data_IF_971421266053
#
_entry.id   IF_971421266053
#
_cell.length_a   1.000
_cell.length_b   1.000
_cell.length_c   1.000
_cell.angle_alpha   90.00
_cell.angle_beta   90.00
_cell.angle_gamma   90.00
#
_symmetry.space_group_name_H-M   'P 1'
#
loop_
_entity.id
_entity.type
_entity.pdbx_description
1 polymer ?
#
# COMPACT_ATOMS: atom_id res chain seq x y z
N UNK A 1 -3.18 -7.64 -54.76
CA UNK A 1 -3.70 -6.24 -54.19
C UNK A 1 -2.60 -4.98 -54.81
N UNK A 2 -2.40 -4.24 -55.01
CA UNK A 2 -1.51 -2.91 -54.74
C UNK A 2 -1.61 -2.30 -53.81
N UNK A 3 0.09 -2.68 -53.26
CA UNK A 3 0.05 -1.76 -51.88
C UNK A 3 0.83 -1.01 -51.87
N UNK A 4 1.27 0.00 -50.84
CA UNK A 4 2.63 0.79 -50.53
C UNK A 4 3.81 0.49 -50.09
N UNK A 5 4.94 0.42 -50.28
CA UNK A 5 5.85 -0.14 -49.44
C UNK A 5 5.91 0.01 -48.15
N UNK A 6 6.77 -0.84 -47.39
CA UNK A 6 6.35 -1.34 -45.76
C UNK A 6 6.58 0.43 -44.82
N UNK A 7 7.27 1.66 -45.46
CA UNK A 7 8.10 3.00 -44.93
C UNK A 7 6.34 3.57 -44.99
N UNK A 8 5.25 2.88 -44.55
CA UNK A 8 3.95 4.17 -44.20
C UNK A 8 3.31 4.09 -42.38
N UNK A 9 3.39 5.01 -42.50
CA UNK A 9 2.88 5.11 -40.83
C UNK A 9 1.03 5.17 -40.87
N UNK A 10 1.15 4.20 -39.88
CA UNK A 10 -0.64 3.49 -39.72
C UNK A 10 -0.76 4.31 -38.20
N UNK A 11 -2.03 4.53 -38.31
CA UNK A 11 -2.76 4.80 -37.07
C UNK A 11 -3.58 4.03 -36.79
N UNK A 12 -3.38 3.48 -35.33
CA UNK A 12 -3.77 2.30 -34.90
C UNK A 12 -4.72 2.73 -33.02
N UNK A 13 -5.44 2.27 -33.13
CA UNK A 13 -6.00 2.76 -31.44
C UNK A 13 -4.99 1.58 -30.59
N UNK A 14 -4.29 2.11 -29.57
CA UNK A 14 -3.29 1.34 -28.71
C UNK A 14 -3.46 1.63 -27.32
N UNK A 15 -5.30 1.54 -26.20
CA UNK A 15 -5.43 2.29 -25.72
C UNK A 15 -5.18 1.87 -24.43
N UNK A 16 -3.98 2.36 -23.06
CA UNK A 16 -3.77 1.55 -21.94
C UNK A 16 -4.49 1.67 -20.58
N UNK A 17 -5.76 2.62 -21.02
CA UNK A 17 -6.88 2.25 -19.75
C UNK A 17 -8.20 2.31 -20.43
N UNK A 18 -8.63 2.18 -21.37
CA UNK A 18 -9.82 2.59 -22.21
C UNK A 18 -10.09 0.77 -22.76
N UNK A 19 -11.06 0.27 -22.95
CA UNK A 19 -11.40 -1.09 -23.68
C UNK A 19 -11.53 -0.75 -25.03
N UNK A 20 -12.65 0.26 -25.07
CA UNK A 20 -13.30 0.30 -26.63
C UNK A 20 -13.37 1.99 -26.42
N UNK A 21 -13.54 2.20 -28.18
CA UNK A 21 -14.11 3.54 -28.59
C UNK A 21 -14.70 3.67 -29.62
N UNK A 22 -15.78 4.37 -29.76
CA UNK A 22 -16.70 4.46 -30.88
C UNK A 22 -16.70 5.48 -31.79
N UNK A 23 -16.91 5.30 -32.62
CA UNK A 23 -16.63 6.40 -34.02
C UNK A 23 -18.00 7.25 -34.44
N UNK A 24 -17.61 8.69 -34.31
CA UNK A 24 -18.55 9.73 -34.92
C UNK A 24 -17.98 9.38 -36.34
N UNK A 25 -17.14 8.99 -36.90
CA UNK A 25 -17.01 9.45 -38.60
C UNK A 25 -15.35 9.48 -38.92
N UNK A 26 -15.40 8.59 -40.00
CA UNK A 26 -14.10 8.75 -40.50
C UNK A 26 -14.32 9.48 -42.09
N UNK A 27 -12.93 10.42 -42.36
CA UNK A 27 -12.78 10.31 -43.53
C UNK A 27 -12.58 9.19 -44.71
N UNK A 28 -13.12 9.81 -45.58
CA UNK A 28 -13.13 8.41 -47.03
C UNK A 28 -11.68 7.98 -47.35
N UNK A 29 -11.99 6.60 -47.62
CA UNK A 29 -10.69 5.47 -48.56
C UNK A 29 -10.09 6.60 -49.17
N UNK A 30 -8.97 7.30 -49.71
CA UNK A 30 -8.47 7.82 -50.67
C UNK A 30 -8.27 9.49 -50.77
N UNK A 31 -8.61 10.02 -49.57
CA UNK A 31 -8.82 11.57 -49.56
C UNK A 31 -7.24 11.82 -48.90
N UNK A 32 -6.93 12.83 -49.65
CA UNK A 32 -5.65 13.79 -49.28
C UNK A 32 -5.87 14.53 -47.64
N UNK A 33 -4.44 13.84 -46.96
CA UNK A 33 -4.48 14.20 -45.51
C UNK A 33 -3.40 15.17 -45.39
N UNK A 34 -3.38 16.29 -44.73
CA UNK A 34 -2.24 16.83 -44.06
C UNK A 34 -2.12 16.59 -42.60
N UNK A 35 -0.65 16.58 -42.93
CA UNK A 35 -0.09 16.34 -41.22
C UNK A 35 -0.88 16.93 -39.79
N UNK A 36 -1.14 16.39 -38.75
CA UNK A 36 -1.83 16.75 -37.87
C UNK A 36 -3.69 16.58 -38.08
N UNK A 37 -3.73 16.35 -38.96
CA UNK A 37 -5.09 17.10 -39.62
C UNK A 37 -5.99 15.58 -38.97
N UNK A 38 -7.17 15.33 -38.69
CA UNK A 38 -8.01 14.98 -37.82
C UNK A 38 -8.90 13.54 -39.09
N UNK A 39 -8.13 12.53 -38.50
CA UNK A 39 -8.36 11.34 -39.57
C UNK A 39 -10.02 10.63 -39.72
N UNK A 40 -10.28 10.89 -38.30
CA UNK A 40 -11.39 10.30 -37.69
C UNK A 40 -11.54 10.95 -36.12
N UNK A 41 -13.13 10.71 -35.66
CA UNK A 41 -13.55 11.54 -35.36
C UNK A 41 -14.09 10.62 -34.02
N UNK A 42 -13.46 10.25 -32.88
CA UNK A 42 -14.34 9.29 -31.68
C UNK A 42 -15.06 9.97 -30.54
N UNK A 43 -16.29 9.58 -30.40
CA UNK A 43 -17.03 9.32 -29.11
C UNK A 43 -16.65 9.76 -27.96
N UNK A 44 -16.26 10.66 -27.41
CA UNK A 44 -15.67 10.54 -26.28
C UNK A 44 -16.53 10.88 -24.78
N UNK A 45 -17.61 10.97 -25.33
CA UNK A 45 -18.87 11.30 -24.04
C UNK A 45 -18.99 10.13 -22.76
N UNK A 46 -18.32 8.95 -23.57
CA UNK A 46 -18.29 7.74 -22.15
C UNK A 46 -16.84 8.02 -21.48
N UNK A 47 -15.78 8.53 -22.13
CA UNK A 47 -14.48 8.54 -21.98
C UNK A 47 -14.70 9.97 -20.55
N UNK A 48 -14.89 10.88 -20.92
CA UNK A 48 -14.94 11.97 -20.45
C UNK A 48 -15.78 11.63 -19.23
N UNK A 49 -17.16 11.53 -19.26
CA UNK A 49 -17.54 10.83 -17.85
C UNK A 49 -16.79 9.84 -17.23
N UNK A 50 -15.97 8.62 -17.68
CA UNK A 50 -15.27 8.29 -16.42
C UNK A 50 -14.16 9.34 -16.04
N UNK A 51 -13.51 10.02 -16.88
CA UNK A 51 -12.55 10.89 -16.44
C UNK A 51 -13.03 11.77 -15.60
N UNK A 52 -13.83 12.08 -15.25
CA UNK A 52 -14.64 12.81 -14.25
C UNK A 52 -15.36 12.43 -13.21
N UNK A 53 -15.46 10.95 -13.59
CA UNK A 53 -15.51 9.95 -12.06
C UNK A 53 -14.48 10.01 -11.43
N UNK A 54 -13.39 9.35 -11.91
CA UNK A 54 -11.74 9.25 -11.09
C UNK A 54 -11.67 10.70 -10.56
N UNK A 55 -11.49 11.55 -11.27
CA UNK A 55 -10.91 12.86 -11.02
C UNK A 55 -11.77 13.45 -9.22
N UNK A 56 -13.29 12.79 -9.37
CA UNK A 56 -14.55 12.96 -8.08
C UNK A 56 -13.70 11.98 -7.06
N UNK A 57 -13.41 10.49 -7.50
CA UNK A 57 -13.15 9.71 -6.89
C UNK A 57 -11.66 9.78 -6.08
N UNK A 58 -10.72 10.81 -6.91
CA UNK A 58 -9.12 11.14 -6.65
C UNK A 58 -9.28 12.21 -5.42
N UNK A 59 -10.42 13.08 -5.77
CA UNK A 59 -10.67 14.12 -4.91
C UNK A 59 -10.94 13.64 -3.23
N UNK A 60 -11.88 12.61 -3.58
CA UNK A 60 -12.44 11.94 -2.10
C UNK A 60 -11.34 11.33 -1.58
N UNK A 61 -10.49 10.50 -2.19
CA UNK A 61 -9.97 9.69 -1.68
C UNK A 61 -8.22 10.46 -1.01
N UNK A 62 -7.72 11.67 -1.62
CA UNK A 62 -6.94 12.68 -0.99
C UNK A 62 -7.22 13.04 -0.02
N UNK A 63 -8.60 13.45 0.70
CA UNK A 63 -9.24 13.53 2.11
C UNK A 63 -9.39 12.85 2.96
N UNK A 64 -9.54 11.52 2.08
CA UNK A 64 -9.43 10.18 3.01
C UNK A 64 -7.29 10.22 3.71
N UNK A 65 -7.19 9.70 2.73
CA UNK A 65 -5.30 10.06 2.84
C UNK A 65 -5.10 11.17 4.20
N UNK A 66 -5.13 11.82 3.62
CA UNK A 66 -5.34 13.51 4.75
C UNK A 66 -5.43 13.34 6.35
N UNK A 67 -6.91 12.95 6.10
CA UNK A 67 -7.45 12.40 7.00
C UNK A 67 -7.01 11.41 8.62
N UNK A 68 -5.98 9.91 7.45
CA UNK A 68 -5.34 9.03 7.86
C UNK A 68 -4.04 9.56 8.74
N UNK A 69 -3.20 10.56 7.53
CA UNK A 69 -2.28 11.14 8.26
C UNK A 69 -2.45 12.07 9.51
N UNK A 70 -3.19 12.58 9.55
CA UNK A 70 -3.64 13.73 10.33
C UNK A 70 -4.11 12.56 12.05
N UNK A 71 -4.59 11.44 11.58
CA UNK A 71 -5.00 10.51 12.89
C UNK A 71 -4.00 9.66 13.00
N UNK A 72 -2.83 9.13 12.18
CA UNK A 72 -1.13 8.63 12.74
C UNK A 72 -0.94 9.62 13.47
N UNK A 73 -0.71 11.81 13.26
CA UNK A 73 -0.16 12.09 14.52
C UNK A 73 -0.45 12.21 15.70
N UNK A 74 -2.07 12.31 15.48
CA UNK A 74 -2.38 12.55 16.89
C UNK A 74 -2.41 11.19 17.60
N UNK A 75 -2.60 10.12 16.67
CA UNK A 75 -2.04 8.84 17.81
C UNK A 75 -0.73 9.12 17.94
N UNK A 76 0.23 9.11 17.69
CA UNK A 76 1.66 9.69 18.12
C UNK A 76 1.58 10.62 19.52
N UNK A 77 1.09 11.49 19.62
CA UNK A 77 1.23 12.13 20.33
C UNK A 77 0.64 11.89 21.53
N UNK A 78 -0.42 11.02 21.10
CA UNK A 78 -1.29 10.26 22.39
C UNK A 78 -0.78 9.20 23.04
N UNK A 79 0.02 8.34 22.19
CA UNK A 79 0.86 7.24 22.81
C UNK A 79 2.20 7.95 23.42
N UNK A 80 2.76 9.00 22.62
CA UNK A 80 3.69 9.37 23.79
C UNK A 80 3.59 10.31 25.08
N UNK A 81 2.07 10.67 25.35
CA UNK A 81 1.82 11.41 26.56
C UNK A 81 1.24 10.13 27.64
N UNK A 82 0.78 9.21 27.02
CA UNK A 82 0.19 8.12 27.80
C UNK A 82 1.42 7.46 28.56
N UNK A 83 2.97 7.12 27.92
CA UNK A 83 4.05 6.67 27.90
C UNK A 83 4.44 7.37 29.37
N UNK A 84 4.35 8.42 28.57
CA UNK A 84 5.00 9.46 29.67
C UNK A 84 4.34 9.24 31.01
N UNK A 85 2.81 9.31 30.91
CA UNK A 85 2.61 8.74 32.30
C UNK A 85 2.83 7.60 33.71
N UNK A 86 2.51 6.66 32.34
CA UNK A 86 3.21 5.03 32.68
C UNK A 86 4.60 5.75 33.73
N UNK A 87 5.56 6.06 33.00
CA UNK A 87 6.72 6.13 33.45
C UNK A 87 6.84 6.91 34.91
N UNK A 88 5.85 7.65 34.24
CA UNK A 88 5.85 8.91 35.75
C UNK A 88 5.87 8.16 37.02
N UNK A 89 4.37 7.13 36.61
CA UNK A 89 3.73 6.52 37.72
C UNK A 89 4.58 5.35 38.49
N UNK A 90 5.75 4.29 37.46
CA UNK A 90 6.74 4.07 37.61
C UNK A 90 7.66 4.86 38.73
N UNK A 91 8.38 5.74 38.58
CA UNK A 91 9.01 6.80 38.56
C UNK A 91 8.57 6.92 40.23
N UNK A 92 7.62 7.06 40.69
CA UNK A 92 7.01 7.59 41.46
C UNK A 92 6.92 6.20 42.83
N UNK A 93 6.08 5.05 41.91
CA UNK A 93 6.04 4.29 42.78
C UNK A 93 7.68 3.36 43.29
N UNK A 94 8.58 3.25 42.27
CA UNK A 94 10.10 3.49 42.80
C UNK A 94 10.76 3.97 43.77
N UNK A 95 10.65 5.55 44.50
CA UNK A 95 10.88 6.46 44.74
C UNK A 95 9.91 6.08 46.05
N UNK A 96 9.11 5.71 46.41
CA UNK A 96 8.49 5.26 47.51
C UNK A 96 8.94 4.15 47.91
N UNK A 97 9.26 3.20 47.04
CA UNK A 97 10.32 1.90 48.04
C UNK A 97 11.35 1.88 48.00
N UNK A 98 12.22 2.96 47.54
CA UNK A 98 13.65 3.28 47.91
C UNK A 98 13.37 4.16 49.14
N UNK A 99 12.03 4.90 49.50
CA UNK A 99 12.03 5.52 50.70
C UNK A 99 11.93 4.87 52.27
N UNK A 100 10.80 3.41 51.39
CA UNK A 100 10.50 2.85 52.22
C UNK A 100 11.36 1.75 53.01
N UNK A 101 12.66 1.54 51.91
CA UNK A 101 13.73 0.70 52.64
C UNK A 101 15.08 1.44 53.05
N UNK A 102 15.05 2.78 52.73
CA UNK A 102 15.94 3.67 53.62
C UNK A 102 15.92 3.96 55.03
N UNK A 103 14.84 4.52 55.33
CA UNK A 103 14.16 5.50 55.79
C UNK A 103 13.32 4.46 56.78
N UNK A 104 12.00 4.27 56.02
CA UNK A 104 10.71 4.07 56.74
C UNK A 104 11.18 3.04 57.38
N UNK A 105 11.10 1.99 56.77
CA UNK A 105 11.79 0.53 58.02
C UNK A 105 12.35 0.77 59.06
N UNK A 106 13.85 1.19 58.50
CA UNK A 106 14.52 1.21 59.82
C UNK A 106 13.64 1.99 61.33
N UNK A 107 13.08 3.21 60.90
CA UNK A 107 12.00 4.00 61.75
C UNK A 107 10.86 2.97 62.33
N UNK A 108 10.57 2.65 61.88
CA UNK A 108 9.25 1.69 62.38
C UNK A 108 9.74 0.72 63.09
N UNK A 109 10.96 0.04 62.87
CA UNK A 109 11.48 -0.99 63.67
C UNK A 109 12.14 -0.56 65.00
N UNK A 110 12.45 0.79 64.90
CA UNK A 110 13.18 1.66 66.48
C UNK A 110 11.69 1.82 66.77
N UNK A 111 10.57 2.20 66.59
CA UNK A 111 9.69 2.82 66.80
C UNK A 111 9.26 1.60 67.70
N UNK A 112 8.64 0.46 67.19
CA UNK A 112 8.68 -0.99 67.74
C UNK A 112 9.38 -1.27 69.21
N UNK A 113 10.71 -1.32 68.93
CA UNK A 113 11.83 -1.32 70.12
C UNK A 113 12.01 -0.40 71.12
N UNK A 114 11.92 0.82 71.10
CA UNK A 114 11.39 2.00 71.70
C UNK A 114 9.94 1.46 72.64
N UNK A 115 8.85 0.88 72.05
CA UNK A 115 7.90 0.67 72.41
C UNK A 115 7.98 -0.65 74.13
N UNK A 116 8.51 -1.45 73.30
CA UNK A 116 9.11 -2.36 74.14
C UNK A 116 10.42 -1.97 75.56
N UNK A 117 11.19 -1.26 74.93
CA UNK A 117 12.11 -0.50 75.92
C UNK A 117 11.14 0.64 76.83
N UNK A 118 10.00 0.83 77.14
CA UNK A 118 9.55 2.08 77.40
C UNK A 118 8.79 1.06 78.66
N UNK A 119 8.06 -0.20 78.21
CA UNK A 119 7.21 -1.29 79.07
C UNK A 119 8.32 -1.72 79.56
N UNK A 120 9.33 -2.02 79.53
CA UNK A 120 10.50 -2.46 80.42
C UNK A 120 10.86 -1.48 81.34
N UNK A 121 11.13 -0.43 80.61
CA UNK A 121 11.32 0.77 82.14
C UNK A 121 10.43 0.38 82.85
N UNK A 122 9.00 0.81 82.93
CA UNK A 122 8.01 1.13 83.65
C UNK A 122 8.13 -0.34 84.62
N UNK A 123 8.05 -1.68 83.89
CA UNK A 123 8.22 -2.62 85.06
C UNK A 123 9.59 -2.78 85.85
N UNK A 124 10.52 -2.01 85.29
CA UNK A 124 11.98 -1.89 85.88
C UNK A 124 11.75 -0.69 87.41
N UNK A 125 10.88 0.17 87.10
CA UNK A 125 10.34 0.94 88.09
C UNK A 125 9.44 0.41 89.18
N UNK A 126 8.43 -0.86 88.87
CA UNK A 126 7.39 -0.98 89.67
C UNK A 126 8.18 -2.11 90.13
N UNK A 127 9.09 -2.65 89.89
CA UNK A 127 10.11 -3.79 90.44
C UNK A 127 11.42 -2.91 91.58
N UNK A 128 11.38 -2.19 91.15
CA UNK A 128 12.49 -1.54 92.14
C UNK A 128 11.06 -0.50 93.55
N UNK A 129 10.34 -0.22 92.84
CA UNK A 129 9.32 0.67 94.03
C UNK A 129 9.13 -0.56 95.27
N UNK A 130 8.68 -1.59 94.71
CA UNK A 130 8.45 -2.46 95.04
C UNK A 130 9.30 -3.31 96.32
N UNK A 131 10.55 -3.64 95.76
CA UNK A 131 11.66 -3.90 96.51
C UNK A 131 12.14 -3.01 97.55
N UNK A 132 12.29 -1.82 97.17
CA UNK A 132 12.18 -0.77 98.51
C UNK A 132 11.22 -0.43 99.45
N UNK A 133 10.01 -0.61 99.03
CA UNK A 133 8.98 -1.25 100.15
C UNK A 133 8.61 -2.18 100.81
N UNK A 134 9.30 -3.33 99.96
CA UNK A 134 9.97 -4.76 101.20
C UNK A 134 10.47 -4.25 102.35
N UNK A 135 11.78 -3.79 101.40
CA UNK A 135 12.81 -3.57 102.62
C UNK A 135 12.59 -2.56 103.61
N UNK A 136 12.07 -1.13 103.48
CA UNK A 136 11.31 -0.65 104.68
C UNK A 136 10.52 -1.69 105.61
N UNK A 137 9.33 -2.43 104.85
CA UNK A 137 8.00 -3.25 106.13
C UNK A 137 9.32 -4.38 106.38
N UNK A 138 10.35 -4.57 105.80
CA UNK A 138 11.12 -5.54 106.84
C UNK A 138 11.85 -5.32 108.22
N UNK A 139 12.48 -4.22 107.83
CA UNK A 139 12.72 -3.57 109.16
C UNK A 139 12.12 -3.06 110.30
N UNK A 140 11.04 -2.65 109.92
CA UNK A 140 9.90 -1.97 110.59
C UNK A 140 9.03 -3.63 111.39
N UNK A 141 9.51 -3.68 112.75
CA UNK A 141 8.65 -4.85 113.49
C UNK A 141 7.13 -5.04 113.54
N UNK A 142 6.63 -4.52 113.14
CA UNK A 142 5.32 -4.87 113.26
C UNK A 142 4.37 -4.22 111.89
N UNK A 143 3.99 -5.35 111.21
CA UNK A 143 3.27 -5.01 109.95
C UNK A 143 2.28 -4.82 109.97
N UNK A 144 1.60 -3.43 110.03
CA UNK A 144 0.45 -3.61 110.15
C UNK A 144 -0.77 -4.11 108.28
N UNK A 145 -2.27 -4.65 108.78
CA UNK A 145 -2.61 -4.72 107.87
C UNK A 145 -2.97 -4.24 106.50
N UNK A 146 -2.93 -2.38 106.84
CA UNK A 146 -2.37 -1.73 105.31
C UNK A 146 -1.26 -1.65 104.68
N UNK A 147 -0.16 -2.10 105.10
CA UNK A 147 0.80 -2.30 104.45
C UNK A 147 1.17 -3.33 103.38
N UNK A 148 0.33 -4.95 104.19
CA UNK A 148 0.32 -5.86 103.40
C UNK A 148 -0.75 -5.80 102.28
N UNK A 149 -1.62 -5.21 102.04
CA UNK A 149 -2.34 -4.74 101.45
C UNK A 149 -1.64 -4.16 99.98
N UNK A 150 -0.26 -2.91 100.41
CA UNK A 150 -0.07 -2.13 99.95
C UNK A 150 0.89 -3.44 98.98
N UNK A 151 1.66 -3.65 99.53
CA UNK A 151 2.50 -4.90 98.61
C UNK A 151 1.78 -5.65 97.86
N UNK A 152 0.54 -6.06 98.03
CA UNK A 152 -0.42 -6.96 97.36
C UNK A 152 -0.37 -6.20 96.01
N UNK A 153 -1.24 -4.92 96.40
CA UNK A 153 -1.22 -4.07 95.43
C UNK A 153 -0.12 -4.05 94.30
N UNK A 154 0.76 -3.52 94.81
CA UNK A 154 2.22 -3.51 94.15
C UNK A 154 2.63 -4.74 93.30
N UNK A 155 2.35 -5.86 94.00
CA UNK A 155 2.73 -7.47 93.06
C UNK A 155 1.68 -7.74 92.06
N UNK A 156 0.46 -7.19 92.68
CA UNK A 156 -0.27 -7.24 91.15
C UNK A 156 -0.27 -5.89 89.90
N UNK A 157 0.20 -5.07 90.11
CA UNK A 157 1.00 -4.11 89.48
C UNK A 157 1.92 -3.96 88.48
N UNK A 158 2.93 -5.09 89.10
CA UNK A 158 3.59 -5.17 88.47
C UNK A 158 3.65 -6.34 88.09
N UNK A 159 3.15 -7.34 88.33
CA UNK A 159 2.04 -8.69 87.43
C UNK A 159 1.56 -7.84 86.42
N UNK A 160 0.98 -6.90 86.23
CA UNK A 160 0.60 -5.95 85.12
C UNK A 160 1.29 -5.59 83.55
N UNK A 161 2.44 -4.99 84.77
CA UNK A 161 3.38 -4.66 83.78
C UNK A 161 4.63 -5.21 83.46
N UNK A 162 4.64 -6.77 84.09
CA UNK A 162 5.09 -8.22 83.29
C UNK A 162 4.67 -7.94 82.01
N UNK A 163 2.97 -8.26 82.47
CA UNK A 163 1.73 -8.96 81.31
C UNK A 163 2.28 -8.21 80.06
N UNK A 164 2.28 -6.82 80.43
CA UNK A 164 2.49 -5.27 79.48
C UNK A 164 3.82 -5.79 78.53
N UNK A 165 4.90 -5.90 79.32
CA UNK A 165 6.28 -6.13 78.76
C UNK A 165 5.59 -7.28 77.63
N UNK A 166 5.38 -8.46 77.78
CA UNK A 166 5.12 -9.93 76.98
C UNK A 166 3.92 -9.76 75.98
N UNK A 167 3.24 -8.19 76.29
CA UNK A 167 2.28 -7.86 75.58
C UNK A 167 3.15 -6.92 74.11
N UNK A 168 4.17 -6.10 74.57
CA UNK A 168 5.21 -5.32 73.96
C UNK A 168 5.85 -5.96 72.70
N UNK A 169 6.68 -6.87 73.43
CA UNK A 169 7.47 -8.05 73.07
C UNK A 169 7.09 -8.79 71.69
N UNK A 170 5.49 -9.49 71.85
CA UNK A 170 4.68 -9.83 70.76
C UNK A 170 4.54 -9.32 69.79
N UNK A 171 3.91 -7.99 70.30
CA UNK A 171 3.57 -6.99 68.85
C UNK A 171 4.92 -6.55 67.83
N UNK A 172 6.13 -6.30 68.90
CA UNK A 172 7.41 -5.83 68.65
C UNK A 172 8.07 -7.15 66.84
N UNK A 173 7.30 -8.39 67.65
CA UNK A 173 8.03 -9.09 66.68
C UNK A 173 7.24 -9.85 65.69
N UNK A 174 5.72 -9.79 65.81
CA UNK A 174 5.13 -9.06 64.79
C UNK A 174 4.65 -8.42 64.12
N UNK A 175 5.20 -7.33 64.35
CA UNK A 175 5.51 -5.98 63.27
C UNK A 175 6.64 -6.60 62.78
N UNK A 176 8.05 -6.61 62.90
CA UNK A 176 9.07 -7.74 62.43
C UNK A 176 9.01 -8.15 61.49
N UNK A 177 8.24 -9.14 61.87
CA UNK A 177 8.53 -10.52 61.39
C UNK A 177 7.68 -10.47 60.00
N UNK A 178 6.17 -9.91 60.09
CA UNK A 178 4.87 -9.78 59.26
C UNK A 178 4.55 -8.81 58.57
N UNK A 179 4.55 -7.72 59.48
CA UNK A 179 3.93 -6.43 58.73
C UNK A 179 4.95 -4.90 58.32
N UNK A 180 6.22 -5.22 59.02
CA UNK A 180 6.95 -4.34 57.97
C UNK A 180 7.16 -5.25 56.94
N UNK A 181 7.72 -6.83 57.01
CA UNK A 181 8.22 -7.27 55.60
C UNK A 181 6.99 -7.45 54.45
N UNK A 182 6.02 -7.70 54.63
CA UNK A 182 4.84 -7.44 53.78
C UNK A 182 4.66 -6.13 53.47
N UNK A 183 4.48 -5.26 53.87
CA UNK A 183 4.81 -3.71 53.61
C UNK A 183 5.98 -3.73 52.59
N UNK A 184 7.07 -4.64 52.92
CA UNK A 184 8.15 -4.60 51.63
C UNK A 184 7.58 -5.45 50.61
N UNK A 185 7.10 -6.47 50.87
CA UNK A 185 6.73 -6.81 49.54
C UNK A 185 5.80 -6.18 48.21
N UNK A 186 4.88 -5.81 49.16
CA UNK A 186 3.75 -4.94 48.61
C UNK A 186 4.51 -3.92 48.15
N UNK A 187 5.68 -2.97 48.76
CA UNK A 187 5.94 -2.02 47.44
C UNK A 187 7.03 -2.61 46.47
N UNK A 188 7.42 -3.64 46.92
CA UNK A 188 7.51 -4.59 45.36
C UNK A 188 7.29 -5.30 44.36
N UNK A 189 5.87 -5.46 44.70
CA UNK A 189 4.91 -6.32 43.44
C UNK A 189 4.20 -4.69 43.28
N UNK A 190 4.20 -3.96 43.86
CA UNK A 190 3.63 -2.21 43.18
C UNK A 190 4.37 -1.74 42.30
N UNK A 191 5.73 -1.73 42.44
CA UNK A 191 6.80 -1.08 41.71
C UNK A 191 7.21 -2.58 40.16
N UNK A 192 6.72 -3.44 40.61
CA UNK A 192 7.08 -5.02 39.26
C UNK A 192 5.59 -4.43 38.09
N UNK A 193 4.25 -4.58 39.29
CA UNK A 193 3.27 -4.29 38.39
C UNK A 193 3.31 -2.81 37.22
N UNK A 194 3.75 -1.79 38.03
CA UNK A 194 3.67 -0.14 36.85
C UNK A 194 5.10 -0.74 36.09
N UNK A 195 5.80 -1.67 36.39
CA UNK A 195 6.99 -1.78 35.42
C UNK A 195 6.21 -3.04 34.03
N UNK A 196 5.13 -3.93 34.16
CA UNK A 196 4.49 -4.59 33.34
C UNK A 196 3.41 -3.78 32.79
N UNK A 197 2.71 -2.85 33.42
CA UNK A 197 1.52 -1.22 32.54
C UNK A 197 2.57 -0.77 31.93
N UNK A 198 3.76 -0.42 32.68
CA UNK A 198 4.49 0.05 31.31
C UNK A 198 4.98 -0.09 30.10
N UNK A 199 5.05 -1.58 30.32
CA UNK A 199 5.39 -2.69 29.15
C UNK A 199 4.64 -2.45 28.16
N UNK A 200 3.51 -3.30 28.84
CA UNK A 200 2.22 -3.49 28.26
C UNK A 200 1.50 -1.96 27.08
N UNK A 201 1.76 -1.07 27.81
CA UNK A 201 1.61 0.20 26.91
C UNK A 201 2.54 0.64 26.13
N UNK A 202 3.94 0.30 26.27
CA UNK A 202 4.44 0.25 24.80
C UNK A 202 4.33 -0.54 23.49
N UNK A 203 4.00 -1.81 24.20
CA UNK A 203 3.75 -2.46 22.85
C UNK A 203 2.31 -2.51 22.62
N UNK A 204 0.75 -1.71 23.34
CA UNK A 204 0.09 -1.31 22.54
C UNK A 204 0.39 -0.28 22.09
N UNK A 205 0.86 0.80 22.06
CA UNK A 205 1.45 2.15 21.29
C UNK A 205 1.64 1.97 20.19
N UNK A 206 3.16 0.40 20.02
CA UNK A 206 3.39 0.27 19.00
C UNK A 206 2.52 -0.39 17.79
N UNK A 207 1.84 -1.20 18.70
CA UNK A 207 0.73 -1.60 17.89
C UNK A 207 -0.46 -0.75 17.09
N UNK A 208 -0.93 -0.01 17.65
CA UNK A 208 -1.73 0.85 17.52
C UNK A 208 -1.04 2.22 16.48
N UNK A 209 0.29 2.40 16.22
CA UNK A 209 0.29 2.95 15.44
C UNK A 209 1.06 2.33 13.96
N UNK A 210 1.14 1.04 13.98
CA UNK A 210 1.89 -0.01 13.55
C UNK A 210 0.20 0.62 12.17
N UNK A 211 -1.01 -0.25 12.66
CA UNK A 211 -1.98 -0.50 12.25
C UNK A 211 -2.32 1.10 11.69
N UNK A 212 -2.47 2.06 11.94
CA UNK A 212 -2.69 3.50 11.79
C UNK A 212 -1.77 3.78 10.38
N UNK A 213 -0.04 3.17 10.36
CA UNK A 213 0.62 3.17 9.32
C UNK A 213 0.32 2.63 7.94
N UNK A 214 -0.32 1.39 8.49
CA UNK A 214 -0.97 -0.04 7.35
C UNK A 214 -1.47 0.76 6.60
N UNK A 215 -2.97 1.85 7.42
CA UNK A 215 -4.03 1.98 6.54
C UNK A 215 -4.09 3.09 5.95
N UNK A 216 -2.91 3.95 6.39
CA UNK A 216 -2.52 5.21 5.62
C UNK A 216 -2.04 4.59 3.85
N UNK A 217 -0.75 3.68 4.88
CA UNK A 217 0.03 3.39 3.34
C UNK A 217 -1.03 2.26 2.48
N UNK A 218 -1.64 2.08 2.75
CA UNK A 218 -2.66 0.88 1.72
C UNK A 218 -3.63 2.49 1.11
N UNK A 219 -4.15 3.46 1.78
CA UNK A 219 -4.92 4.23 1.07
C UNK A 219 -4.02 5.13 0.19
N UNK A 220 -2.69 5.18 0.55
CA UNK A 220 -1.81 6.19 -0.33
C UNK A 220 -1.55 5.22 -1.39
N UNK A 221 -1.57 3.68 -2.13
CA UNK A 221 -1.39 2.99 -2.85
C UNK A 221 -2.81 3.14 -3.40
N UNK A 222 -3.95 2.82 -3.06
CA UNK A 222 -5.24 3.03 -3.34
C UNK A 222 -5.05 4.30 -4.19
N UNK A 223 -4.86 5.44 -3.84
CA UNK A 223 -4.70 6.92 -4.48
C UNK A 223 -3.95 6.86 -5.69
N UNK A 224 -2.40 6.29 -5.41
CA UNK A 224 -1.82 6.04 -6.65
C UNK A 224 -2.19 5.30 -7.92
N UNK A 225 -2.82 4.01 -7.93
CA UNK A 225 -3.59 3.35 -8.86
C UNK A 225 -4.43 4.13 -9.39
N UNK A 226 -5.74 5.00 -8.74
CA UNK A 226 -6.63 6.03 -9.61
C UNK A 226 -6.12 6.89 -10.21
N UNK A 227 -4.91 7.24 -9.72
CA UNK A 227 -4.10 8.54 -10.24
C UNK A 227 -3.42 7.96 -11.82
N UNK A 228 -2.84 7.08 -11.68
CA UNK A 228 -2.09 6.59 -12.64
C UNK A 228 -3.09 5.69 -13.74
N UNK A 229 -4.61 5.09 -13.21
CA UNK A 229 -5.84 4.74 -14.04
C UNK A 229 -6.46 6.02 -14.87
N UNK A 230 -6.31 7.28 -14.08
CA UNK A 230 -6.77 8.75 -14.69
C UNK A 230 -6.17 9.38 -15.90
N UNK A 231 -4.42 8.83 -15.22
CA UNK A 231 -3.53 9.46 -16.26
C UNK A 231 -3.87 8.31 -17.71
N UNK A 232 -3.70 7.47 -17.85
CA UNK A 232 -3.80 6.35 -18.82
C UNK A 232 -5.33 7.05 -19.75
N UNK A 233 -6.02 6.76 -18.68
CA UNK A 233 -7.53 7.57 -19.43
C UNK A 233 -7.55 8.80 -20.45
N UNK A 234 -6.80 9.98 -19.70
CA UNK A 234 -6.33 11.28 -20.58
C UNK A 234 -6.09 11.16 -21.91
N UNK A 235 -4.54 9.83 -21.47
CA UNK A 235 -3.57 10.13 -22.81
C UNK A 235 -4.37 8.95 -23.50
N UNK A 236 -5.29 8.26 -23.54
CA UNK A 236 -6.34 7.53 -24.39
C UNK A 236 -7.82 8.65 -25.05
N UNK A 237 -7.47 9.23 -24.35
CA UNK A 237 -8.52 10.26 -25.08
C UNK A 237 -7.57 10.89 -26.38
N UNK A 238 -6.23 11.76 -25.80
CA UNK A 238 -5.67 12.32 -27.08
C UNK A 238 -5.35 11.34 -27.83
N UNK A 239 -4.68 10.16 -27.46
CA UNK A 239 -4.63 8.87 -28.47
C UNK A 239 -5.26 8.90 -29.48
N UNK A 240 -6.98 9.08 -29.47
CA UNK A 240 -8.30 8.94 -30.54
C UNK A 240 -8.69 9.68 -30.84
N UNK A 241 -7.81 10.84 -30.13
CA UNK A 241 -7.85 11.80 -31.46
C UNK A 241 -7.39 11.89 -33.32
N UNK A 242 -6.97 10.91 -33.29
CA UNK A 242 -6.78 10.23 -34.66
C UNK A 242 -6.13 11.14 -35.85
N UNK A 243 -5.14 11.71 -35.20
CA UNK A 243 -4.32 12.66 -36.69
C UNK A 243 -3.20 11.62 -37.52
N UNK A 244 -3.98 12.54 -38.36
CA UNK A 244 -2.39 11.99 -39.50
C UNK A 244 -0.93 12.72 -39.11
N UNK A 245 0.01 11.22 -38.88
CA UNK A 245 1.01 11.58 -38.75
C UNK A 245 2.09 12.20 -39.62
N UNK A 246 1.45 12.41 -40.69
CA UNK A 246 2.52 12.48 -41.96
C UNK A 246 1.54 12.85 -43.06
N UNK A 247 1.85 13.85 -44.60
CA UNK A 247 1.26 14.47 -45.34
C UNK A 247 0.99 13.29 -46.46
N UNK A 248 -0.11 12.66 -47.17
CA UNK A 248 -0.42 11.64 -47.96
C UNK A 248 -1.78 11.07 -48.19
N UNK A 249 -2.22 10.08 -48.51
CA UNK A 249 -3.25 9.32 -49.07
C UNK A 249 -3.82 8.51 -47.99
N UNK A 250 -4.90 8.81 -47.63
CA UNK A 250 -5.65 7.50 -46.56
C UNK A 250 -5.95 6.48 -46.98
N UNK A 251 -5.70 5.25 -46.36
CA UNK A 251 -6.44 3.92 -46.78
C UNK A 251 -6.61 3.21 -45.65
N UNK A 252 -7.57 2.37 -45.64
CA UNK A 252 -8.13 1.62 -44.68
C UNK A 252 -7.45 0.77 -44.15
N UNK A 253 -7.36 0.20 -42.73
CA UNK A 253 -6.12 -0.81 -42.64
C UNK A 253 -4.70 -0.30 -42.68
N UNK A 254 -4.40 -1.43 -42.90
CA UNK A 254 -2.43 -1.55 -42.30
C UNK A 254 -2.03 -3.22 -42.35
N UNK A 255 -0.50 -2.97 -42.47
CA UNK A 255 0.37 -4.16 -42.24
C UNK A 255 0.16 -4.88 -40.83
N UNK A 256 0.18 -5.71 -40.72
CA UNK A 256 -0.10 -7.06 -39.56
C UNK A 256 0.73 -8.00 -39.78
N UNK A 257 2.10 -8.03 -39.34
CA UNK A 257 3.07 -9.29 -39.73
C UNK A 257 3.23 -9.09 -41.19
N UNK A 258 3.80 -8.25 -41.75
CA UNK A 258 4.08 -8.15 -43.21
C UNK A 258 2.95 -8.73 -44.02
N UNK A 259 1.31 -8.76 -43.68
CA UNK A 259 0.57 -8.82 -44.58
C UNK A 259 -0.74 -7.56 -44.30
N UNK A 260 -0.97 -7.25 -45.17
CA UNK A 260 -1.97 -6.05 -45.64
C UNK A 260 -3.28 -6.26 -44.83
N UNK A 261 -3.54 -6.21 -43.74
CA UNK A 261 -5.19 -6.06 -42.85
C UNK A 261 -6.01 -5.05 -43.44
N UNK A 262 -6.90 -5.39 -44.45
CA UNK A 262 -8.22 -4.28 -44.31
C UNK A 262 -8.85 -4.26 -42.61
N UNK A 263 -9.63 -3.38 -42.42
CA UNK A 263 -10.45 -3.29 -41.37
C UNK A 263 -11.94 -3.44 -42.33
N UNK A 264 -12.84 -4.19 -41.14
CA UNK A 264 -14.20 -4.42 -41.63
C UNK A 264 -15.19 -2.74 -41.67
N UNK A 265 -14.76 -2.13 -42.66
CA UNK A 265 -15.25 -0.56 -42.91
C UNK A 265 -16.33 -1.13 -42.67
N UNK A 266 -17.51 -1.70 -43.11
CA UNK A 266 -19.28 -2.19 -42.65
C UNK A 266 -19.36 -1.83 -41.33
N UNK A 267 -18.52 -2.30 -40.37
CA UNK A 267 -18.89 -2.95 -39.11
C UNK A 267 -18.06 -1.72 -38.16
N UNK A 268 -16.87 -1.37 -38.15
CA UNK A 268 -15.85 -0.41 -37.98
C UNK A 268 -15.61 1.01 -37.98
N UNK A 269 -15.82 1.16 -39.20
CA UNK A 269 -15.42 2.61 -39.32
C UNK A 269 -16.65 2.94 -40.03
N UNK A 270 -17.48 3.44 -39.25
CA UNK A 270 -19.24 3.91 -39.49
C UNK A 270 -19.17 4.66 -38.34
N UNK A 271 -20.37 5.86 -38.26
CA UNK A 271 -20.72 5.99 -37.17
C UNK A 271 -21.18 5.25 -36.20
N UNK A 272 -20.81 5.14 -34.71
CA UNK A 272 -21.36 4.21 -33.83
C UNK A 272 -20.14 2.56 -34.15
N UNK A 273 -19.77 2.69 -34.98
CA UNK A 273 -18.37 1.50 -35.02
C UNK A 273 -17.62 1.51 -33.78
N UNK A 274 -17.25 0.19 -33.20
CA UNK A 274 -16.67 0.32 -32.01
C UNK A 274 -15.45 -0.27 -32.59
N UNK A 275 -14.18 0.73 -32.33
CA UNK A 275 -12.35 0.12 -32.23
C UNK A 275 -12.11 -0.86 -31.36
N UNK A 276 -11.91 -1.28 -31.50
CA UNK A 276 -10.93 -2.48 -30.48
C UNK A 276 -9.58 -1.76 -30.12
N UNK A 277 -9.00 -2.51 -29.16
CA UNK A 277 -7.41 -2.23 -28.88
C UNK A 277 -6.93 -3.25 -30.21
N UNK A 278 -5.60 -2.41 -30.52
CA UNK A 278 -4.66 -2.36 -31.53
C UNK A 278 -5.15 -2.76 -33.02
N UNK A 279 -6.77 -2.00 -33.10
CA UNK A 279 -7.31 -2.08 -34.36
C UNK A 279 -6.28 -1.25 -35.13
N UNK A 280 -5.86 -1.83 -35.87
CA UNK A 280 -5.75 -0.48 -37.27
C UNK A 280 -6.38 -0.11 -38.01
N UNK A 281 -6.36 1.41 -38.14
CA UNK A 281 -7.63 2.36 -38.52
C UNK A 281 -7.41 2.28 -40.18
N UNK A 282 -6.32 3.05 -39.90
CA UNK A 282 -5.81 3.72 -41.46
C UNK A 282 -4.08 3.52 -41.72
N UNK A 283 -3.76 3.82 -42.38
CA UNK A 283 -2.67 3.98 -43.11
C UNK A 283 -2.21 5.47 -44.04
N UNK A 284 -1.24 6.13 -43.72
CA UNK A 284 -1.40 7.39 -44.46
C UNK A 284 -0.09 7.20 -45.28
N UNK A 285 -0.43 7.33 -46.99
CA UNK A 285 0.88 6.54 -47.68
C UNK A 285 1.44 7.73 -48.40
N UNK A 286 2.33 8.33 -48.51
CA UNK A 286 3.06 9.69 -48.83
C UNK A 286 2.65 9.40 -50.58
N UNK A 287 2.55 10.73 -51.38
CA UNK A 287 2.30 10.87 -52.73
C UNK A 287 3.35 9.94 -53.53
N UNK A 288 4.57 9.81 -53.11
CA UNK A 288 5.46 9.18 -53.79
C UNK A 288 6.24 7.86 -53.64
N UNK A 289 5.54 7.63 -52.22
CA UNK A 289 5.64 6.16 -52.25
C UNK A 289 5.95 4.82 -53.14
N UNK A 290 6.62 4.26 -53.49
CA UNK A 290 6.48 3.31 -54.02
C UNK A 290 5.74 2.18 -53.58
N UNK A 291 4.89 1.72 -54.79
CA UNK A 291 4.25 0.64 -54.77
C UNK A 291 4.33 -1.07 -54.96
N UNK A 292 4.06 -1.66 -54.34
CA UNK A 292 4.35 -3.26 -54.28
C UNK A 292 3.03 -3.90 -54.71
N UNK A 293 2.86 -4.84 -55.60
CA UNK A 293 2.09 -5.45 -55.75
C UNK A 293 1.98 -7.07 -54.93
N UNK A 294 1.27 -7.09 -54.01
CA UNK A 294 1.11 -8.30 -53.31
C UNK A 294 0.13 -9.53 -53.70
N UNK A 295 0.73 -10.39 -54.44
CA UNK A 295 -0.37 -11.27 -55.08
C UNK A 295 -0.24 -13.19 -54.44
N UNK A 296 -1.00 -13.82 -54.52
CA UNK A 296 -0.55 -15.02 -54.25
C UNK A 296 -1.15 -16.05 -55.73
N UNK A 297 -0.41 -17.03 -55.49
CA UNK A 297 -0.38 -18.17 -56.45
C UNK A 297 -0.82 -19.74 -55.71
N UNK A 298 -1.58 -20.09 -56.28
CA UNK A 298 -2.01 -21.39 -56.05
C UNK A 298 -0.87 -22.82 -56.36
N UNK A 299 -0.39 -23.58 -55.19
CA UNK A 299 0.93 -24.05 -54.94
C UNK A 299 0.23 -24.85 -56.61
N UNK A 300 -0.31 -25.62 -57.46
CA UNK A 300 -0.35 -26.59 -58.44
C UNK A 300 0.40 -25.42 -59.62
N UNK A 301 1.08 -24.13 -59.27
CA UNK A 301 1.53 -23.11 -60.80
C UNK A 301 3.04 -23.59 -60.69
N UNK A 302 3.57 -23.41 -61.23
CA UNK A 302 5.02 -23.27 -61.50
C UNK A 302 5.80 -22.23 -60.35
N UNK A 303 6.75 -22.67 -59.71
CA UNK A 303 7.26 -21.76 -58.72
C UNK A 303 7.99 -20.72 -59.29
N UNK A 304 7.55 -19.33 -59.34
CA UNK A 304 7.67 -18.32 -60.47
C UNK A 304 9.23 -17.92 -60.01
N UNK A 305 10.31 -17.37 -60.93
CA UNK A 305 11.41 -17.00 -60.16
C UNK A 305 12.04 -15.11 -59.64
N UNK A 306 12.19 -15.24 -59.02
CA UNK A 306 12.79 -13.40 -58.76
C UNK A 306 13.73 -13.46 -59.82
N UNK A 307 13.27 -12.30 -60.77
CA UNK A 307 13.54 -11.16 -61.23
C UNK A 307 12.54 -11.69 -62.60
N UNK A 308 11.65 -12.23 -62.86
CA UNK A 308 10.19 -12.68 -63.95
C UNK A 308 9.78 -11.55 -64.16
N UNK A 309 9.46 -10.80 -65.16
CA UNK A 309 8.37 -10.37 -66.17
C UNK A 309 6.89 -10.50 -65.84
N UNK A 310 6.17 -10.02 -65.13
CA UNK A 310 4.68 -10.06 -65.21
C UNK A 310 4.14 -8.75 -65.56
N UNK A 311 2.84 -9.07 -65.92
CA UNK A 311 2.05 -7.91 -66.64
C UNK A 311 1.12 -8.12 -65.37
N UNK A 312 0.85 -6.28 -64.84
CA UNK A 312 -0.54 -6.78 -63.79
C UNK A 312 -1.37 -5.74 -64.46
N UNK A 313 -2.76 -6.24 -64.36
CA UNK A 313 -3.88 -5.42 -65.06
C UNK A 313 -4.44 -5.30 -63.54
N UNK A 314 -4.17 -3.28 -63.88
CA UNK A 314 -4.85 -2.69 -62.71
C UNK A 314 -6.57 -2.38 -63.88
N UNK A 315 -7.83 -2.51 -63.22
CA UNK A 315 -8.98 -2.10 -64.06
C UNK A 315 -8.73 -1.93 -65.57
N UNK A 316 -8.77 -1.28 -66.11
CA UNK A 316 -8.47 -1.28 -67.99
C UNK A 316 -6.89 -1.24 -68.59
N UNK A 317 -5.82 -1.23 -67.11
CA UNK A 317 -4.45 -0.85 -67.99
C UNK A 317 -3.78 -1.93 -67.67
N UNK A 318 -2.52 -1.86 -68.22
CA UNK A 318 -1.28 -3.03 -68.18
C UNK A 318 -0.34 -2.42 -67.93
N UNK A 319 0.37 -2.89 -66.74
CA UNK A 319 1.43 -2.17 -65.97
C UNK A 319 2.55 -3.40 -66.14
N UNK A 320 3.54 -3.27 -66.42
CA UNK A 320 4.98 -3.91 -66.70
C UNK A 320 5.32 -4.00 -65.29
N UNK A 321 5.70 -5.59 -64.54
CA UNK A 321 6.46 -5.68 -63.21
C UNK A 321 7.29 -6.32 -63.41
N UNK A 322 8.21 -6.75 -62.59
CA UNK A 322 9.08 -7.47 -61.98
C UNK A 322 8.77 -8.21 -60.55
N UNK A 323 8.60 -9.65 -60.31
CA UNK A 323 8.75 -10.58 -59.11
C UNK A 323 9.96 -10.08 -58.48
N UNK A 324 9.81 -9.20 -57.88
CA UNK A 324 11.01 -9.06 -56.49
C UNK A 324 11.43 -10.32 -55.01
N UNK A 325 10.02 -10.87 -54.79
CA UNK A 325 10.14 -12.33 -53.96
C UNK A 325 9.45 -13.13 -54.10
N UNK A 326 9.70 -14.04 -54.25
CA UNK A 326 8.56 -15.10 -54.34
C UNK A 326 8.95 -16.19 -52.95
N UNK A 327 7.50 -16.51 -52.66
CA UNK A 327 8.33 -18.02 -51.16
C UNK A 327 8.16 -19.14 -51.56
N UNK A 328 9.15 -19.71 -51.39
CA UNK A 328 9.66 -20.71 -51.70
C UNK A 328 8.73 -21.79 -51.39
N UNK A 329 8.08 -22.08 -49.83
CA UNK A 329 6.93 -22.74 -49.46
C UNK A 329 5.76 -21.90 -49.57
N UNK A 330 4.28 -23.25 -49.36
CA UNK A 330 3.11 -22.12 -49.42
C UNK A 330 2.95 -22.03 -48.04
N UNK A 331 1.72 -20.75 -47.76
CA UNK A 331 1.53 -20.55 -46.54
C UNK A 331 0.62 -22.03 -45.93
N UNK A 332 -0.24 -21.55 -45.04
CA UNK A 332 -1.36 -21.64 -44.15
C UNK A 332 -2.51 -22.62 -44.99
N UNK A 333 -2.03 -21.61 -45.74
CA UNK A 333 -3.63 -21.41 -46.93
C UNK A 333 -3.24 -22.10 -48.26
N UNK A 334 -2.38 -22.65 -48.92
CA UNK A 334 -2.22 -23.86 -49.74
C UNK A 334 -1.77 -22.75 -50.66
N UNK A 335 -1.09 -21.18 -50.18
CA UNK A 335 -1.00 -20.35 -51.24
C UNK A 335 0.66 -19.82 -51.16
N UNK A 336 1.07 -19.59 -52.40
CA UNK A 336 2.49 -18.94 -52.40
C UNK A 336 2.21 -17.63 -52.87
N UNK A 337 3.14 -17.11 -51.75
CA UNK A 337 3.09 -15.40 -51.72
C UNK A 337 4.34 -14.98 -53.04
N UNK A 338 3.43 -13.80 -53.38
CA UNK A 338 5.10 -13.49 -54.53
C UNK A 338 4.79 -11.82 -54.01
N UNK A 339 5.72 -10.96 -54.48
CA UNK A 339 5.98 -9.34 -54.27
C UNK A 339 6.38 -9.08 -55.79
N UNK A 340 5.77 -8.05 -56.15
CA UNK A 340 6.11 -7.43 -57.49
C UNK A 340 6.06 -5.81 -57.53
N UNK A 341 7.30 -5.49 -57.84
CA UNK A 341 7.95 -3.98 -58.02
C UNK A 341 6.90 -4.23 -59.72
N UNK A 342 5.73 -2.76 -59.45
CA UNK A 342 5.21 -2.45 -60.77
C UNK A 342 6.05 -0.85 -61.09
N UNK A 343 6.28 -1.35 -62.83
CA UNK A 343 7.06 -0.02 -63.45
C UNK A 343 6.07 0.95 -63.83
N UNK A 344 5.76 2.01 -62.78
CA UNK A 344 4.93 2.82 -62.89
C UNK A 344 5.42 3.80 -64.21
N UNK A 345 4.69 4.85 -64.62
CA UNK A 345 4.92 5.46 -65.62
C UNK A 345 5.14 6.84 -64.34
N UNK A 346 5.68 7.58 -64.66
CA UNK A 346 5.92 9.33 -63.16
C UNK A 346 4.80 9.97 -63.59
N UNK A 347 3.51 9.72 -64.72
CA UNK A 347 2.62 10.46 -64.67
C UNK A 347 1.35 9.91 -64.21
N UNK A 348 1.42 8.45 -63.75
CA UNK A 348 0.12 7.88 -63.25
C UNK A 348 0.16 7.70 -61.69
N UNK A 349 -0.71 8.13 -60.81
CA UNK A 349 -0.94 7.99 -59.75
C UNK A 349 -1.66 6.44 -59.09
N UNK A 350 -1.41 5.36 -58.84
CA UNK A 350 -2.40 4.79 -58.80
C UNK A 350 -2.65 4.93 -57.12
N UNK A 351 -3.87 4.35 -56.69
CA UNK A 351 -4.89 4.31 -55.34
C UNK A 351 -4.04 3.11 -54.89
N UNK A 352 -3.15 2.62 -53.49
CA UNK A 352 -3.04 1.86 -52.80
C UNK A 352 -4.26 0.87 -52.26
N UNK A 353 -4.45 -0.64 -52.57
CA UNK A 353 -6.09 -1.20 -52.29
C UNK A 353 -6.71 -1.66 -53.54
N UNK A 354 -5.74 -1.09 -54.57
CA UNK A 354 -6.72 -1.33 -55.84
C UNK A 354 -6.70 -3.38 -55.94
N UNK A 355 -7.96 -4.08 -56.36
CA UNK A 355 -7.39 -5.08 -56.86
C UNK A 355 -6.84 -5.11 -58.22
N UNK A 356 -6.12 -6.31 -58.27
CA UNK A 356 -5.25 -6.39 -59.43
C UNK A 356 -5.26 -8.03 -60.09
N UNK A 357 -5.19 -8.03 -61.14
CA UNK A 357 -4.87 -8.94 -61.93
C UNK A 357 -3.43 -9.32 -62.47
N UNK A 358 -2.59 -10.52 -61.86
CA UNK A 358 -1.16 -10.50 -62.32
C UNK A 358 -1.06 -11.67 -63.48
N UNK A 359 -0.35 -11.60 -64.43
CA UNK A 359 -0.04 -12.76 -65.55
C UNK A 359 1.13 -12.73 -66.06
N UNK A 360 2.04 -13.98 -65.91
CA UNK A 360 2.80 -14.32 -65.69
C UNK A 360 3.25 -14.40 -67.11
N UNK A 361 4.26 -13.97 -67.78
CA UNK A 361 4.14 -14.29 -69.25
C UNK A 361 5.43 -15.68 -69.20
N UNK A 362 4.38 -16.69 -70.09
CA UNK A 362 5.37 -17.98 -70.14
C UNK A 362 6.33 -17.14 -70.92
N UNK A 363 7.54 -18.19 -71.07
CA UNK A 363 8.34 -17.96 -71.98
C UNK A 363 8.39 -19.42 -72.51
N UNK A 364 7.55 -18.92 -74.16
CA UNK A 364 7.85 -20.13 -74.87
C UNK A 364 8.77 -19.96 -75.69
N UNK A 365 9.16 -20.86 -75.04
CA UNK A 365 10.88 -21.55 -75.59
C UNK A 365 11.00 -21.02 -77.47
#
# INVERSE_FOLDING_TARGET
ILLPKKNTKSISFSPKGSSDIFLLGIMPQGSSVKKGESVAQADFRILDKSIEDYERTIKSKNLEVLKLRYALDQQKERSALALQKYQTALTRTEEDQKDFLEKRKARMLAEEEERVNKALRHMSYKQEELNQLTKMYKDDQVAEETEEIILKRLKNELGESEFAVQGAKLVAELAKLRNIHRLGEDYATAVKEKQMDLEQARKQADFDLEQKKIALTEAEVSLRRLQDKYNELKADREMAAFKAPENGILLYGGYVADKWVAIPVAEKLKPGGKLEAFDKIATIVPPNSELIVQATLPDSTATPKVGEAVVIKVTNMQIPGVITEASPIPGADGKRRIIITPKVPASQIFAPGLPVQVTIKDQQA
#
